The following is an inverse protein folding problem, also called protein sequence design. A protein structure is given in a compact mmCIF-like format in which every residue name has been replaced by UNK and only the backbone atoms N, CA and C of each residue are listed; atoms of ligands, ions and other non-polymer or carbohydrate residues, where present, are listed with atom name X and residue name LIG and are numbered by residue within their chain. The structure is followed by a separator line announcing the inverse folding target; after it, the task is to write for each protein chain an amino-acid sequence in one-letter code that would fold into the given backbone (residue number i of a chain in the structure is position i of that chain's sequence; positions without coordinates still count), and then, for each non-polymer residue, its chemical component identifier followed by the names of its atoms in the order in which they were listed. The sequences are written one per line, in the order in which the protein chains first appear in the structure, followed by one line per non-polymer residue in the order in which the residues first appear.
data_IF_568024736920
#
_entry.id   IF_568024736920
#
_cell.length_a   1.000
_cell.length_b   1.000
_cell.length_c   1.000
_cell.angle_alpha   90.00
_cell.angle_beta   90.00
_cell.angle_gamma   90.00
#
_symmetry.space_group_name_H-M   'P 1'
#
loop_
_entity.id
_entity.type
_entity.pdbx_description
1 polymer ?
#
# COMPACT_ATOMS: atom_id res chain seq x y z
N UNK A 1 16.93 -5.46 23.34
CA UNK A 1 17.00 -6.16 22.00
C UNK A 1 17.10 -5.09 21.10
N UNK A 2 18.43 -5.39 19.57
CA UNK A 2 18.53 -3.89 18.65
C UNK A 2 17.31 -4.01 18.25
N UNK A 3 16.91 -2.36 17.97
CA UNK A 3 15.71 -2.01 17.25
C UNK A 3 16.39 -2.10 15.72
N UNK A 4 17.19 -1.77 15.35
CA UNK A 4 17.77 -2.21 13.90
C UNK A 4 17.57 -3.73 13.56
N UNK A 5 18.25 -4.83 14.74
CA UNK A 5 17.72 -6.24 14.24
C UNK A 5 16.16 -6.28 13.76
N UNK A 6 15.72 -6.01 14.58
CA UNK A 6 14.10 -6.10 14.72
C UNK A 6 13.55 -5.26 13.28
N UNK A 7 13.80 -4.14 13.16
CA UNK A 7 13.05 -3.65 11.77
C UNK A 7 13.74 -4.19 10.14
N UNK A 8 15.40 -4.73 10.58
CA UNK A 8 15.66 -5.26 9.50
C UNK A 8 14.99 -6.74 9.73
N UNK A 9 14.58 -7.51 10.55
CA UNK A 9 13.67 -8.74 10.17
C UNK A 9 11.89 -8.11 10.12
N UNK A 10 11.26 -7.06 10.17
CA UNK A 10 10.20 -6.72 9.88
C UNK A 10 10.22 -6.28 8.17
N UNK A 11 11.25 -5.89 8.04
CA UNK A 11 11.23 -5.72 6.65
C UNK A 11 11.25 -6.65 5.59
N UNK A 12 11.34 -8.03 5.72
CA UNK A 12 11.26 -9.05 4.79
C UNK A 12 9.89 -9.35 5.14
N UNK A 13 9.27 -9.08 6.40
CA UNK A 13 7.88 -9.72 6.35
C UNK A 13 6.62 -8.66 6.16
N UNK A 14 7.13 -7.73 5.47
CA UNK A 14 6.30 -5.85 5.72
C UNK A 14 4.98 -6.27 4.73
N UNK A 15 5.43 -7.39 3.51
CA UNK A 15 4.69 -7.81 2.56
C UNK A 15 3.37 -8.26 2.88
N UNK A 16 3.61 -9.36 3.64
CA UNK A 16 2.27 -9.93 4.64
C UNK A 16 1.46 -9.00 5.20
N UNK A 17 1.74 -8.14 6.15
CA UNK A 17 1.18 -7.17 7.14
C UNK A 17 0.21 -5.62 6.48
N UNK A 18 -0.86 -6.04 6.33
CA UNK A 18 -2.10 -4.94 5.94
C UNK A 18 -1.18 -3.45 7.17
N UNK A 19 -1.05 -2.28 5.98
CA UNK A 19 -0.78 -1.18 6.77
C UNK A 19 1.00 -1.21 7.66
N UNK A 20 1.79 -2.23 7.11
CA UNK A 20 2.95 -2.00 8.21
C UNK A 20 3.50 -0.75 8.51
N UNK A 21 3.50 0.17 7.25
CA UNK A 21 4.43 1.36 7.71
C UNK A 21 4.06 2.05 8.83
N UNK A 22 2.62 2.18 8.89
CA UNK A 22 1.33 2.45 9.95
C UNK A 22 1.87 2.11 11.62
N UNK A 23 1.94 0.84 11.54
CA UNK A 23 1.82 0.13 12.67
C UNK A 23 3.80 -0.01 13.00
N UNK A 24 4.45 -0.03 12.25
CA UNK A 24 5.91 -0.17 12.63
C UNK A 24 6.69 1.85 12.71
N UNK A 25 5.20 3.03 12.40
CA UNK A 25 6.14 4.19 13.04
C UNK A 25 6.73 4.30 13.97
N UNK A 26 5.92 4.05 15.03
CA UNK A 26 6.55 4.68 16.11
C UNK A 26 8.15 3.93 16.30
N UNK A 27 8.62 2.47 16.37
CA UNK A 27 9.82 2.41 15.95
C UNK A 27 10.70 2.39 14.69
N UNK A 28 9.97 2.81 14.09
CA UNK A 28 10.90 3.55 12.63
C UNK A 28 11.12 5.01 13.25
N UNK A 29 10.42 5.38 14.00
CA UNK A 29 11.34 6.96 14.27
C UNK A 29 12.22 6.80 14.97
N UNK A 30 12.45 5.91 15.91
CA UNK A 30 13.63 5.67 16.60
C UNK A 30 15.01 5.71 16.20
N UNK A 31 14.98 5.91 14.70
CA UNK A 31 16.43 5.56 13.80
C UNK A 31 16.38 7.05 13.14
N UNK A 32 15.97 7.82 13.39
CA UNK A 32 15.99 9.35 12.74
C UNK A 32 17.76 9.66 13.67
N UNK A 33 18.24 10.22 12.86
CA UNK A 33 19.67 10.75 13.28
C UNK A 33 19.55 12.00 14.57
N UNK A 34 18.28 12.87 14.43
CA UNK A 34 18.07 13.89 15.89
C UNK A 34 17.03 13.18 16.70
N UNK A 35 16.72 11.76 16.73
CA UNK A 35 15.70 10.96 18.03
C UNK A 35 16.89 10.57 18.72
N UNK A 36 16.36 11.36 20.15
CA UNK A 36 16.98 10.00 21.38
C UNK A 36 16.25 8.94 21.25
N UNK A 37 16.91 7.90 21.53
CA UNK A 37 16.45 6.50 21.12
C UNK A 37 16.01 6.03 23.04
N UNK A 38 14.37 6.37 22.71
CA UNK A 38 13.57 5.88 23.90
C UNK A 38 12.51 4.82 23.53
N UNK A 39 12.62 3.67 23.74
CA UNK A 39 11.42 2.64 24.59
C UNK A 39 10.56 3.20 25.05
N UNK A 40 9.25 3.68 24.74
CA UNK A 40 8.15 3.54 25.67
C UNK A 40 7.19 2.78 25.52
N UNK A 41 5.73 3.12 25.69
CA UNK A 41 4.44 2.18 25.81
C UNK A 41 4.19 2.14 23.90
N UNK A 42 4.48 3.42 23.29
CA UNK A 42 4.08 3.29 21.99
C UNK A 42 4.58 2.23 21.53
N UNK A 43 6.31 2.49 21.51
CA UNK A 43 7.26 1.65 20.70
C UNK A 43 6.98 0.07 21.46
N UNK A 44 6.59 -0.25 22.31
CA UNK A 44 6.26 -1.45 22.69
C UNK A 44 4.70 -1.82 22.26
N UNK A 45 4.19 -1.17 22.24
CA UNK A 45 2.48 -1.18 21.48
C UNK A 45 2.72 -1.57 19.85
N UNK A 46 3.37 -1.00 19.57
CA UNK A 46 3.75 -1.11 17.99
C UNK A 46 4.47 -2.41 17.21
N UNK A 47 5.34 -2.80 18.85
CA UNK A 47 6.31 -4.18 18.12
C UNK A 47 5.14 -5.23 18.57
N UNK A 48 4.42 -5.12 19.57
CA UNK A 48 2.94 -6.25 19.74
C UNK A 48 2.61 -6.12 18.84
N UNK A 49 1.83 -5.13 17.94
CA UNK A 49 1.27 -5.13 17.16
C UNK A 49 1.42 -5.72 15.83
N UNK A 50 2.64 -5.60 15.29
CA UNK A 50 3.56 -6.55 14.95
C UNK A 50 3.67 -8.17 14.70
N UNK A 51 4.02 -8.50 15.74
CA UNK A 51 4.00 -9.89 16.19
C UNK A 51 2.95 -10.47 15.89
N UNK A 52 1.62 -9.78 16.38
CA UNK A 52 0.17 -10.69 16.46
C UNK A 52 -0.54 -10.30 15.13
N UNK A 53 0.40 -9.41 14.43
CA UNK A 53 -0.10 -9.02 13.20
C UNK A 53 0.80 -10.59 11.94
N UNK A 54 1.73 -10.74 12.63
CA UNK A 54 2.35 -11.74 11.92
C UNK A 54 1.36 -13.45 12.20
N UNK A 55 1.10 -13.71 13.51
CA UNK A 55 0.69 -14.28 13.95
C UNK A 55 -0.58 -15.32 13.55
N UNK A 56 -1.05 -14.16 13.22
CA UNK A 56 -2.74 -13.95 12.18
C UNK A 56 -2.66 -13.78 11.23
N UNK A 57 -1.79 -13.63 10.42
CA UNK A 57 -1.76 -12.82 8.81
C UNK A 57 -2.31 -14.68 7.97
N UNK A 58 -3.14 -14.28 6.98
CA UNK A 58 -3.92 -15.13 6.15
C UNK A 58 -2.55 -15.08 4.96
N UNK A 59 -1.73 -16.55 4.31
CA UNK A 59 -1.42 -16.32 3.59
C UNK A 59 -1.07 -15.52 2.18
N UNK A 60 -0.41 -15.15 1.75
CA UNK A 60 -0.57 -14.40 0.38
C UNK A 60 -0.67 -15.50 -0.90
N UNK A 61 -1.05 -15.07 -1.81
CA UNK A 61 -1.75 -16.08 -2.61
C UNK A 61 -0.71 -15.46 -4.29
N UNK A 62 -0.28 -16.13 -4.58
CA UNK A 62 -0.04 -15.84 -6.12
C UNK A 62 -0.70 -15.53 -7.31
N UNK A 63 -0.78 -14.40 -8.12
CA UNK A 63 -1.65 -14.37 -9.16
C UNK A 63 -1.37 -15.11 -9.74
N UNK A 64 -3.08 -15.20 -10.29
CA UNK A 64 -3.32 -17.14 -11.34
C UNK A 64 -3.94 -16.03 -13.03
N UNK A 65 -2.47 -16.11 -13.16
CA UNK A 65 -2.61 -15.25 -14.77
C UNK A 65 -3.36 -16.04 -15.82
N UNK A 66 -3.79 -17.00 -15.50
CA UNK A 66 -4.64 -17.97 -16.20
C UNK A 66 -6.24 -17.88 -15.86
N UNK A 67 -6.17 -17.24 -14.87
CA UNK A 67 -7.71 -17.51 -14.35
C UNK A 67 -8.30 -15.99 -14.78
N UNK A 68 -9.73 -16.20 -15.18
CA UNK A 68 -10.45 -14.81 -15.60
C UNK A 68 -10.89 -13.79 -14.39
N UNK A 69 -10.33 -14.33 -13.31
CA UNK A 69 -10.97 -13.62 -12.06
C UNK A 69 -10.08 -11.86 -11.74
N UNK A 70 -10.80 -10.97 -11.58
CA UNK A 70 -10.32 -9.45 -11.76
C UNK A 70 -8.62 -9.52 -10.85
N UNK A 71 -8.46 -8.82 -11.49
CA UNK A 71 -6.68 -8.29 -10.48
C UNK A 71 -6.49 -7.04 -10.20
N UNK A 72 -6.83 -6.47 -9.10
CA UNK A 72 -7.04 -5.03 -8.25
C UNK A 72 -6.23 -4.27 -7.94
N UNK A 73 -4.98 -3.85 -8.07
CA UNK A 73 -4.97 -2.55 -7.72
C UNK A 73 -5.28 -1.87 -6.55
N UNK A 74 -5.36 -1.44 -5.47
CA UNK A 74 -5.68 -0.39 -4.83
C UNK A 74 -4.35 0.91 -4.58
N UNK A 75 -5.07 1.72 -4.46
CA UNK A 75 -3.70 3.07 -4.33
C UNK A 75 -3.21 3.17 -3.09
N UNK A 76 -4.27 2.13 -2.04
CA UNK A 76 -3.42 2.20 -0.32
C UNK A 76 -2.48 1.05 -0.53
N UNK A 77 -2.54 0.57 -1.68
CA UNK A 77 -0.88 0.03 -1.60
C UNK A 77 -1.24 -1.98 -1.48
N UNK A 78 -2.30 -1.92 -2.10
CA UNK A 78 -2.46 -3.60 -1.64
C UNK A 78 -2.78 -4.40 -3.11
N UNK A 79 -2.26 -5.50 -3.75
CA UNK A 79 -2.77 -6.19 -4.82
C UNK A 79 -3.77 -7.48 -4.29
N UNK A 80 -4.43 -7.59 -5.41
CA UNK A 80 -5.43 -8.66 -4.72
C UNK A 80 -6.10 -9.34 -6.18
N UNK A 81 -6.55 -10.69 -6.27
CA UNK A 81 -7.07 -11.20 -7.30
C UNK A 81 -8.21 -11.33 -6.69
N UNK A 82 -9.64 -11.06 -7.35
CA UNK A 82 -10.80 -11.90 -6.98
C UNK A 82 -11.05 -13.51 -7.04
N UNK A 83 -11.62 -13.93 -6.01
CA UNK A 83 -12.19 -15.34 -6.47
C UNK A 83 -12.76 -15.60 -7.84
N UNK A 84 -12.70 -16.50 -8.36
CA UNK A 84 -14.03 -16.16 -9.44
C UNK A 84 -15.23 -17.25 -9.15
N UNK A 85 -15.39 -17.71 -7.84
CA UNK A 85 -16.87 -18.82 -7.47
C UNK A 85 -17.19 -17.88 -6.37
N UNK A 86 -16.39 -16.83 -5.74
CA UNK A 86 -17.15 -15.73 -4.89
C UNK A 86 -16.33 -14.44 -4.97
N UNK A 87 -17.27 -13.39 -5.79
CA UNK A 87 -16.70 -12.02 -5.54
C UNK A 87 -16.22 -11.61 -4.57
N UNK A 88 -17.07 -11.99 -3.59
CA UNK A 88 -16.27 -11.26 -2.17
C UNK A 88 -15.26 -11.36 -1.89
N UNK A 89 -14.41 -12.72 -2.32
CA UNK A 89 -13.49 -13.30 -1.91
C UNK A 89 -12.33 -12.23 -2.21
N UNK A 90 -11.15 -12.29 -1.48
CA UNK A 90 -10.24 -11.55 -1.82
C UNK A 90 -9.01 -11.94 -1.58
N UNK A 91 -7.91 -12.84 -2.66
CA UNK A 91 -7.19 -13.37 -2.51
C UNK A 91 -6.10 -12.51 -2.43
N UNK A 92 -5.45 -11.75 -1.82
CA UNK A 92 -4.49 -11.15 -1.08
C UNK A 92 -2.89 -11.33 -2.07
N UNK A 93 -2.04 -10.95 -2.50
CA UNK A 93 -0.84 -10.94 -2.96
C UNK A 93 0.25 -10.45 -2.51
N UNK A 94 0.05 -8.87 -2.64
CA UNK A 94 0.93 -8.51 -2.14
C UNK A 94 0.20 -6.71 -1.03
N UNK A 95 0.69 -6.65 0.29
CA UNK A 95 0.53 -5.22 1.20
C UNK A 95 1.92 -5.18 0.82
N UNK A 96 1.82 -3.38 -0.16
CA UNK A 96 2.84 -2.56 0.50
C UNK A 96 2.63 -1.39 1.04
N UNK A 97 3.57 -0.23 2.02
CA UNK A 97 3.43 1.04 1.67
C UNK A 97 4.39 1.84 0.63
N UNK A 98 3.98 3.03 0.60
CA UNK A 98 4.62 4.19 -0.14
C UNK A 98 4.91 5.03 0.88
N UNK A 99 5.83 5.84 1.19
CA UNK A 99 5.68 7.20 1.70
C UNK A 99 6.28 8.13 0.99
N UNK A 100 5.49 9.30 0.92
CA UNK A 100 5.58 10.27 0.29
C UNK A 100 6.52 11.12 1.17
N UNK A 101 7.55 11.76 0.26
CA UNK A 101 9.05 12.97 0.62
C UNK A 101 7.98 13.95 1.36
N UNK A 102 8.94 14.52 1.78
CA UNK A 102 7.69 16.15 1.95
C UNK A 102 7.09 17.35 0.87
N UNK A 103 8.22 17.22 -0.51
CA UNK A 103 7.90 17.68 -1.20
C UNK A 103 6.18 16.80 -2.17
N UNK A 104 6.41 15.94 -2.03
CA UNK A 104 5.36 15.35 -2.73
C UNK A 104 4.49 15.05 -1.31
N UNK A 105 4.55 15.27 -0.44
CA UNK A 105 3.09 15.48 0.26
C UNK A 105 2.74 16.63 0.95
N UNK A 106 2.88 17.55 -0.23
CA UNK A 106 2.97 19.14 -0.34
C UNK A 106 1.78 18.97 -2.11
N UNK A 107 1.63 18.25 -2.42
CA UNK A 107 0.89 17.79 -3.45
C UNK A 107 -0.29 18.62 -3.29
N UNK A 108 -1.10 18.78 -4.09
CA UNK A 108 -2.53 19.02 -4.16
C UNK A 108 -2.89 18.12 -4.15
N UNK A 109 -4.37 17.76 -3.78
CA UNK A 109 -5.07 16.47 -3.26
C UNK A 109 -5.29 15.78 -4.52
N UNK A 110 -5.35 16.22 -5.56
CA UNK A 110 -5.45 15.53 -6.99
C UNK A 110 -4.38 14.83 -7.52
N UNK A 111 -3.34 15.87 -7.37
CA UNK A 111 -2.29 15.55 -8.03
C UNK A 111 -1.34 13.99 -7.35
N UNK A 112 -1.63 14.47 -5.67
CA UNK A 112 -1.57 13.54 -5.01
C UNK A 112 -1.72 11.94 -5.09
N UNK A 113 -2.89 12.05 -5.10
CA UNK A 113 -3.57 10.73 -5.43
C UNK A 113 -3.22 10.26 -6.87
N UNK A 114 -3.27 10.68 -7.57
CA UNK A 114 -2.74 10.18 -9.02
C UNK A 114 -1.02 9.64 -8.66
N UNK A 115 -0.42 10.34 -8.14
CA UNK A 115 0.59 10.83 -8.21
C UNK A 115 1.01 9.12 -7.17
N UNK A 116 0.48 8.78 -6.35
CA UNK A 116 0.01 7.77 -5.41
C UNK A 116 -0.16 6.59 -6.16
N UNK A 117 -1.24 6.67 -7.08
CA UNK A 117 -1.29 5.81 -8.25
C UNK A 117 -0.07 5.49 -9.17
N UNK A 118 0.67 6.15 -9.25
CA UNK A 118 1.71 6.15 -10.74
C UNK A 118 2.94 5.00 -9.76
N UNK A 119 3.02 5.91 -7.98
CA UNK A 119 3.95 5.04 -7.59
C UNK A 119 3.64 3.20 -7.51
N UNK A 120 2.33 3.26 -7.01
CA UNK A 120 1.32 1.71 -6.48
C UNK A 120 1.43 0.89 -7.95
N UNK A 121 1.18 1.52 -9.22
CA UNK A 121 1.61 1.00 -10.58
C UNK A 121 3.18 0.23 -10.93
N UNK A 122 4.39 1.18 -10.35
CA UNK A 122 5.32 0.93 -10.46
C UNK A 122 5.98 0.10 -9.82
N UNK A 123 5.53 0.49 -8.17
CA UNK A 123 6.32 -0.93 -7.21
C UNK A 123 5.47 -2.05 -8.12
N UNK A 124 4.11 -2.56 -8.19
CA UNK A 124 3.45 -3.76 -8.57
C UNK A 124 4.01 -4.08 -9.98
N UNK A 125 4.74 -3.21 -10.85
CA UNK A 125 4.77 -3.80 -11.95
C UNK A 125 5.32 -4.99 -12.72
N UNK A 126 5.91 -5.70 -11.89
CA UNK A 126 6.37 -7.01 -12.22
C UNK A 126 5.31 -8.10 -11.98
N UNK A 127 4.27 -7.63 -11.27
CA UNK A 127 2.90 -8.36 -10.66
C UNK A 127 2.22 -8.11 -11.81
N UNK A 128 1.88 -6.63 -12.19
CA UNK A 128 0.76 -6.38 -13.22
C UNK A 128 0.84 -6.53 -14.62
N UNK A 129 2.22 -6.45 -14.91
CA UNK A 129 2.39 -6.62 -16.36
C UNK A 129 2.16 -8.38 -16.73
N UNK A 130 1.10 -8.49 -17.70
CA UNK A 130 0.28 -9.60 -18.08
C UNK A 130 -0.76 -9.67 -17.71
N UNK A 131 -1.53 -9.34 -16.67
CA UNK A 131 -2.71 -9.03 -15.86
C UNK A 131 -3.87 -8.60 -17.25
N UNK A 132 -4.69 -9.70 -17.77
CA UNK A 132 -5.60 -9.55 -18.94
C UNK A 132 -6.53 -8.73 -18.29
N UNK A 133 -7.02 -8.64 -16.56
CA UNK A 133 -7.92 -8.05 -16.11
C UNK A 133 -8.00 -6.98 -14.88
N UNK A 134 -6.78 -6.05 -15.33
CA UNK A 134 -6.36 -5.40 -14.26
C UNK A 134 -7.81 -4.24 -14.07
N UNK A 135 -8.01 -4.23 -12.88
CA UNK A 135 -8.87 -2.69 -12.16
C UNK A 135 -7.75 -1.92 -10.99
N UNK A 136 -8.42 -0.66 -10.84
CA UNK A 136 -7.84 0.04 -10.13
C UNK A 136 -9.21 0.24 -8.92
N UNK A 137 -8.40 0.11 -7.95
CA UNK A 137 -9.40 0.44 -6.53
C UNK A 137 -8.79 1.52 -6.15
N UNK A 138 -9.77 3.09 -6.18
CA UNK A 138 -9.28 4.25 -5.77
C UNK A 138 -10.73 4.76 -4.50
N UNK A 139 -10.67 5.84 -3.84
CA UNK A 139 -11.35 6.37 -2.97
C UNK A 139 -11.48 8.07 -3.73
N UNK A 140 -11.07 8.26 -4.32
CA UNK A 140 -11.05 9.59 -5.71
C UNK A 140 -11.33 9.00 -6.58
N UNK A 141 -12.75 9.44 -6.54
CA UNK A 141 -13.00 9.22 -8.12
C UNK A 141 -13.24 9.76 -9.23
N UNK A 142 -12.85 10.91 -8.93
CA UNK A 142 -11.96 11.95 -9.86
C UNK A 142 -11.01 11.82 -11.13
N UNK A 143 -10.53 10.28 -10.16
CA UNK A 143 -8.82 10.16 -10.86
C UNK A 143 -9.39 9.79 -12.46
N UNK A 144 -10.24 9.15 -12.29
CA UNK A 144 -11.14 7.97 -13.67
C UNK A 144 -11.39 9.19 -14.15
N UNK A 145 -11.86 10.34 -14.16
CA UNK A 145 -12.44 11.27 -14.81
C UNK A 145 -10.76 12.12 -15.48
N UNK A 146 -9.85 12.58 -14.84
CA UNK A 146 -8.52 12.72 -15.19
C UNK A 146 -7.71 12.19 -16.30
N UNK A 147 -7.72 10.50 -16.06
CA UNK A 147 -7.50 9.71 -16.82
C UNK A 147 -7.87 9.72 -18.14
N UNK A 148 -9.55 9.89 -18.20
CA UNK A 148 -10.05 9.85 -19.32
C UNK A 148 -9.77 11.05 -20.24
N UNK A 149 -9.61 12.37 -19.43
CA UNK A 149 -9.54 13.78 -19.54
C UNK A 149 -7.96 14.78 -19.68
N UNK A 150 -6.43 13.94 -20.19
CA UNK A 150 -5.61 14.19 -19.25
C UNK A 150 -5.28 15.68 -19.49
N UNK A 151 -5.78 16.57 -20.66
CA UNK A 151 -5.88 17.86 -21.48
C UNK A 151 -6.66 18.74 -20.54
N UNK A 152 -7.21 18.36 -20.04
CA UNK A 152 -8.12 18.96 -18.84
C UNK A 152 -7.52 19.27 -17.71
N UNK A 153 -7.23 20.79 -18.04
CA UNK A 153 -6.40 21.03 -16.06
C UNK A 153 -7.65 21.14 -14.92
N UNK A 154 -7.09 20.54 -13.92
CA UNK A 154 -8.14 19.74 -12.40
C UNK A 154 -8.99 21.38 -11.85
N UNK A 155 -9.65 21.79 -12.71
CA UNK A 155 -10.50 22.36 -12.13
C UNK A 155 -11.70 21.76 -11.78
N UNK A 156 -12.35 22.71 -10.72
CA UNK A 156 -13.36 21.80 -9.56
C UNK A 156 -14.72 21.48 -10.62
N UNK A 157 -14.80 21.78 -11.45
CA UNK A 157 -16.10 20.76 -12.78
C UNK A 157 -16.24 19.86 -13.45
N UNK A 158 -14.70 19.30 -12.72
CA UNK A 158 -14.47 17.53 -12.87
C UNK A 158 -15.37 16.96 -12.06
N UNK A 159 -15.63 17.68 -11.19
CA UNK A 159 -16.10 16.66 -10.02
C UNK A 159 -17.37 16.26 -9.99
N UNK A 160 -18.36 16.22 -11.11
CA UNK A 160 -19.67 16.30 -11.44
C UNK A 160 -19.84 14.88 -11.75
#
# INVERSE_FOLDING_TARGET
MDVRSFLGTCGQVRQFIKNFAKIAAPIQHLMWDDVAVKWGPKEEESMDSIKKALHNVEPLKPIDYKSEGEVVLAVGYYLYQHDISDKKKRNYCLFGSITLNEREARFSQPKRELYGLKLALLATHYWTVGCRKLAVETDAKYIKGMLDNPSITPNATINR
#
